data_IF_050526324979
#
_entry.id   IF_050526324979
#
_cell.length_a   1.000
_cell.length_b   1.000
_cell.length_c   1.000
_cell.angle_alpha   90.00
_cell.angle_beta   90.00
_cell.angle_gamma   90.00
#
_symmetry.space_group_name_H-M   'P 1'
#
loop_
_entity.id
_entity.type
_entity.pdbx_description
1 polymer ?
#
# COMPACT_ATOMS: atom_id res chain seq x y z
N UNK A 1 18.48 37.79 -16.64
CA UNK A 1 18.72 37.16 -15.63
C UNK A 1 17.25 36.32 -15.37
N UNK A 2 16.92 35.42 -15.29
CA UNK A 2 16.37 34.29 -15.06
C UNK A 2 15.89 34.38 -13.21
N UNK A 3 14.73 34.75 -12.46
CA UNK A 3 14.76 34.70 -11.19
C UNK A 3 14.87 33.39 -11.17
N UNK A 4 16.25 33.18 -10.49
CA UNK A 4 15.83 31.50 -9.77
C UNK A 4 14.56 31.44 -9.06
N UNK A 5 13.82 30.43 -9.67
CA UNK A 5 12.52 29.68 -9.32
C UNK A 5 11.81 29.90 -7.83
N UNK A 6 13.01 30.22 -6.67
CA UNK A 6 12.10 30.25 -5.33
C UNK A 6 11.09 31.12 -4.98
N UNK A 7 10.48 30.28 -4.24
CA UNK A 7 9.00 31.03 -3.67
C UNK A 7 9.96 31.74 -2.21
N UNK A 8 9.69 32.64 -1.85
CA UNK A 8 9.85 33.27 -0.98
C UNK A 8 8.93 33.01 0.35
N UNK A 9 9.78 33.36 1.43
CA UNK A 9 8.79 32.77 3.06
C UNK A 9 7.42 33.23 3.08
N UNK A 10 7.49 34.71 2.43
CA UNK A 10 6.48 35.88 2.84
C UNK A 10 5.26 35.31 2.04
N UNK A 11 5.55 34.91 0.39
CA UNK A 11 4.71 34.21 -0.61
C UNK A 11 4.42 33.23 0.08
N UNK A 12 4.89 31.59 0.25
CA UNK A 12 4.41 30.93 1.07
C UNK A 12 3.72 31.03 2.12
N UNK A 13 3.48 31.95 3.12
CA UNK A 13 2.67 32.24 3.75
C UNK A 13 1.78 32.79 3.52
N UNK A 14 1.67 33.73 2.29
CA UNK A 14 0.34 33.75 2.29
C UNK A 14 -0.44 33.30 1.66
N UNK A 15 0.43 32.35 0.49
CA UNK A 15 -0.08 30.85 0.02
C UNK A 15 -1.74 30.29 1.06
N UNK A 16 -0.17 29.91 2.12
CA UNK A 16 -1.17 28.92 2.89
C UNK A 16 -2.01 29.52 3.54
N UNK A 17 -2.30 30.75 4.00
CA UNK A 17 -3.41 31.84 4.64
C UNK A 17 -4.69 31.19 3.64
N UNK A 18 -4.17 31.65 2.39
CA UNK A 18 -5.16 31.89 0.90
C UNK A 18 -5.73 29.97 0.97
N UNK A 19 -5.27 29.27 1.01
CA UNK A 19 -5.51 27.73 0.59
C UNK A 19 -5.91 26.98 1.72
N UNK A 20 -7.30 26.84 1.88
CA UNK A 20 -7.59 26.16 2.84
C UNK A 20 -7.23 24.99 3.13
N UNK A 21 -6.81 23.82 2.21
CA UNK A 21 -5.73 22.69 2.28
C UNK A 21 -4.60 23.20 2.38
N UNK A 22 -3.50 23.80 1.89
CA UNK A 22 -2.18 24.28 2.70
C UNK A 22 -2.26 24.42 4.40
N UNK A 23 -2.93 25.52 4.77
CA UNK A 23 -3.98 25.86 6.17
C UNK A 23 -3.63 24.25 6.75
N UNK A 24 -4.79 23.31 6.54
CA UNK A 24 -4.77 21.85 7.07
C UNK A 24 -3.25 21.02 6.89
N UNK A 25 -3.13 21.40 6.49
CA UNK A 25 -1.20 20.80 5.25
C UNK A 25 -0.63 21.15 6.79
N UNK A 26 -0.49 22.44 7.21
CA UNK A 26 0.74 23.42 8.33
C UNK A 26 0.00 22.46 9.40
N UNK A 27 -1.41 22.62 9.80
CA UNK A 27 -2.12 22.34 11.04
C UNK A 27 -1.74 20.75 11.38
N UNK A 28 -1.75 19.84 10.89
CA UNK A 28 -2.12 18.45 10.99
C UNK A 28 -0.17 18.35 11.37
N UNK A 29 0.58 18.85 10.82
CA UNK A 29 2.11 18.78 11.17
C UNK A 29 2.58 19.69 12.31
N UNK A 30 1.58 20.62 12.93
CA UNK A 30 1.89 21.46 13.65
C UNK A 30 1.89 20.26 15.05
N UNK A 31 0.75 19.28 15.19
CA UNK A 31 -0.20 18.61 15.46
C UNK A 31 0.07 17.27 15.69
N UNK A 32 1.38 17.03 15.53
CA UNK A 32 1.83 16.01 14.98
C UNK A 32 1.26 14.36 14.10
N UNK A 33 0.11 15.24 13.90
CA UNK A 33 -0.69 14.21 13.04
C UNK A 33 0.12 14.29 11.48
N UNK A 34 1.13 13.74 11.78
CA UNK A 34 2.26 13.47 9.89
C UNK A 34 1.15 13.10 9.20
N UNK A 35 0.93 12.02 8.92
CA UNK A 35 0.00 11.20 7.94
C UNK A 35 -1.02 11.91 7.18
N UNK A 36 -2.31 12.97 8.23
CA UNK A 36 -2.87 13.33 7.65
C UNK A 36 -2.83 14.48 6.79
N UNK A 37 -1.30 15.30 7.27
CA UNK A 37 -0.65 16.59 6.49
C UNK A 37 0.09 15.62 5.67
N UNK A 38 0.13 14.82 5.24
CA UNK A 38 1.04 14.58 3.94
C UNK A 38 -0.10 14.08 3.09
N UNK A 39 -1.20 13.32 3.65
CA UNK A 39 -2.50 13.34 2.56
C UNK A 39 -2.57 14.75 2.10
N UNK A 40 -3.10 15.25 3.03
CA UNK A 40 -3.37 16.51 2.56
C UNK A 40 -2.63 17.31 1.38
N UNK A 41 -0.88 17.61 2.07
CA UNK A 41 -0.06 17.83 0.64
C UNK A 41 0.09 17.51 -0.50
N UNK A 42 -0.05 16.26 -0.23
CA UNK A 42 -0.19 15.09 -2.10
C UNK A 42 -1.27 15.78 -2.69
N UNK A 43 -2.86 15.88 -2.01
CA UNK A 43 -3.93 16.10 -2.72
C UNK A 43 -3.72 17.52 -3.22
N UNK A 44 -2.97 18.51 -2.72
CA UNK A 44 -2.61 19.93 -3.32
C UNK A 44 -1.70 19.87 -4.58
N UNK A 45 -0.56 18.97 -4.03
CA UNK A 45 0.18 18.74 -5.71
C UNK A 45 -0.12 17.95 -6.85
N UNK A 46 -1.45 17.40 -6.48
CA UNK A 46 -1.37 16.34 -7.52
C UNK A 46 -2.61 17.11 -8.64
N UNK A 47 -3.09 18.21 -7.72
CA UNK A 47 -4.70 18.75 -8.26
C UNK A 47 -3.99 20.75 -8.69
N UNK A 48 -2.54 20.59 -8.32
CA UNK A 48 -1.82 22.38 -8.58
C UNK A 48 -1.21 22.28 -9.62
N UNK A 49 -1.79 23.26 -10.50
CA UNK A 49 -1.71 23.25 -12.04
C UNK A 49 -0.87 24.87 -11.97
N UNK A 50 0.53 25.24 -12.99
CA UNK A 50 0.42 26.73 -12.99
C UNK A 50 1.65 26.87 -11.35
N UNK A 51 0.74 28.53 -11.70
CA UNK A 51 1.63 28.96 -10.03
C UNK A 51 1.43 28.23 -8.67
N UNK A 52 0.37 27.65 -8.64
CA UNK A 52 -0.17 26.89 -7.73
C UNK A 52 0.67 25.49 -7.49
N UNK A 53 0.91 25.17 -8.36
CA UNK A 53 2.43 23.96 -8.49
C UNK A 53 3.23 24.57 -8.09
N UNK A 54 3.83 25.48 -8.35
CA UNK A 54 4.98 26.10 -7.86
C UNK A 54 5.08 26.18 -5.93
N UNK A 55 4.03 26.92 -5.73
CA UNK A 55 3.50 27.03 -4.02
C UNK A 55 3.62 25.62 -3.23
N UNK A 56 2.91 24.75 -4.00
CA UNK A 56 2.61 23.56 -3.16
C UNK A 56 3.88 22.40 -3.01
N UNK A 57 4.34 23.12 -4.34
CA UNK A 57 6.24 22.29 -4.60
C UNK A 57 6.89 22.77 -3.11
N UNK A 58 7.04 24.37 -2.95
CA UNK A 58 7.46 24.83 -2.18
C UNK A 58 7.28 24.66 -0.48
N UNK A 59 5.80 24.32 -0.14
CA UNK A 59 5.16 24.08 1.01
C UNK A 59 5.89 22.63 1.24
N UNK A 60 5.89 21.38 0.46
CA UNK A 60 6.29 20.19 0.50
C UNK A 60 8.00 20.32 0.71
N UNK A 61 8.81 21.23 0.79
CA UNK A 61 10.48 21.47 1.00
C UNK A 61 10.32 21.96 2.05
N UNK A 62 9.24 22.56 2.87
CA UNK A 62 9.20 23.28 4.18
C UNK A 62 8.74 21.80 4.91
N UNK A 63 8.06 21.47 4.30
CA UNK A 63 7.23 20.22 5.60
C UNK A 63 7.67 18.70 5.53
N UNK A 64 8.73 18.55 4.48
CA UNK A 64 9.60 17.38 4.21
C UNK A 64 11.09 18.00 4.22
N UNK A 65 11.27 18.72 5.11
CA UNK A 65 13.31 18.83 4.25
C UNK A 65 14.54 17.91 4.69
N UNK A 66 13.94 16.55 4.08
CA UNK A 66 15.14 15.39 4.38
C UNK A 66 15.27 15.58 2.71
N UNK A 67 16.55 14.93 2.62
CA UNK A 67 17.40 15.09 1.12
C UNK A 67 16.54 14.28 -0.04
N UNK A 68 15.26 13.85 0.41
CA UNK A 68 14.72 13.18 -0.64
C UNK A 68 13.30 14.02 -0.97
N UNK A 69 13.38 15.55 -1.18
CA UNK A 69 12.33 16.80 -1.36
C UNK A 69 11.68 16.38 -3.28
N UNK A 70 12.39 16.19 -3.78
CA UNK A 70 12.04 16.07 -5.08
C UNK A 70 11.65 14.51 -5.51
N UNK A 71 12.40 13.47 -5.12
CA UNK A 71 11.79 11.92 -5.16
C UNK A 71 10.37 11.95 -4.18
N UNK A 72 10.53 12.64 -3.01
CA UNK A 72 9.21 12.87 -1.76
C UNK A 72 7.88 13.55 -2.85
N UNK A 73 8.55 14.51 -3.56
CA UNK A 73 7.16 14.89 -4.07
C UNK A 73 6.83 13.94 -5.66
N UNK A 74 7.94 13.61 -6.51
CA UNK A 74 7.25 12.50 -7.27
C UNK A 74 6.65 11.39 -6.87
N UNK A 75 7.06 10.87 -5.76
CA UNK A 75 6.13 9.99 -4.97
C UNK A 75 4.57 10.26 -4.68
N UNK A 76 4.61 11.50 -4.04
CA UNK A 76 3.49 12.24 -3.47
C UNK A 76 2.37 12.31 -4.83
N UNK A 77 2.48 12.31 -5.62
CA UNK A 77 2.12 12.75 -6.89
C UNK A 77 1.61 11.50 -7.63
N UNK A 78 2.23 10.46 -7.76
CA UNK A 78 2.19 9.19 -8.58
C UNK A 78 1.83 7.85 -7.70
N UNK A 79 2.16 8.16 -5.88
CA UNK A 79 1.60 7.14 -5.09
C UNK A 79 0.51 7.95 -4.35
N UNK A 80 -0.84 7.68 -4.20
CA UNK A 80 -1.74 8.40 -3.50
C UNK A 80 -1.65 7.84 -2.35
N UNK A 81 -1.88 8.45 -0.57
CA UNK A 81 -1.87 7.29 0.31
C UNK A 81 -3.39 7.94 0.82
N UNK A 82 -4.66 7.27 0.79
CA UNK A 82 -5.51 7.79 1.25
C UNK A 82 -5.73 6.84 2.65
N UNK A 83 -6.36 7.56 3.43
CA UNK A 83 -6.80 6.51 4.74
C UNK A 83 -7.40 5.94 4.61
N UNK A 84 -6.93 4.54 4.61
CA UNK A 84 -7.54 3.06 4.47
C UNK A 84 -7.22 2.60 5.41
N UNK A 85 -8.59 1.80 6.14
CA UNK A 85 -8.12 0.52 7.13
C UNK A 85 -8.82 -0.57 6.71
N UNK A 86 -8.41 -2.13 7.02
CA UNK A 86 -9.49 -3.22 6.65
C UNK A 86 -10.05 -3.44 7.71
N UNK A 87 -11.00 -3.84 8.05
CA UNK A 87 -12.25 -4.27 8.94
C UNK A 87 -10.81 -5.69 9.56
N UNK A 88 -10.94 -5.02 10.81
CA UNK A 88 -9.75 -5.88 11.77
C UNK A 88 -7.94 -5.83 11.32
N UNK A 89 -8.02 -4.20 10.34
CA UNK A 89 -6.93 -3.90 10.72
C UNK A 89 -5.82 -4.56 9.69
N UNK A 90 -4.58 -4.25 9.30
CA UNK A 90 -3.79 -4.77 8.46
C UNK A 90 -3.00 -6.08 9.34
N UNK A 91 -2.90 -7.15 8.22
CA UNK A 91 -2.37 -8.30 8.67
C UNK A 91 -1.12 -8.56 8.09
N UNK A 92 -0.77 -7.94 7.05
CA UNK A 92 0.73 -8.21 6.35
C UNK A 92 0.83 -6.75 6.25
N UNK A 93 2.32 -6.72 5.58
CA UNK A 93 2.91 -5.10 5.33
C UNK A 93 1.57 -4.42 4.48
N UNK A 94 1.21 -3.30 5.12
CA UNK A 94 0.14 -2.22 4.61
C UNK A 94 0.63 -1.81 3.53
N UNK A 95 2.25 -1.27 3.29
CA UNK A 95 2.61 -1.15 2.05
C UNK A 95 2.29 -2.06 0.87
N UNK A 96 2.02 -3.52 0.91
CA UNK A 96 1.70 -4.42 0.27
C UNK A 96 0.29 -4.26 -0.53
N UNK A 97 -0.49 -4.12 0.78
CA UNK A 97 -2.12 -3.64 0.43
C UNK A 97 -2.04 -2.90 -0.30
N UNK A 98 -1.66 -1.30 0.12
CA UNK A 98 -1.63 -0.04 -0.97
C UNK A 98 -1.26 -0.22 -2.57
N UNK A 99 0.27 -1.39 -2.42
CA UNK A 99 0.46 -1.55 -3.94
C UNK A 99 -0.55 -2.20 -4.77
N UNK A 100 -1.18 -3.39 -4.28
CA UNK A 100 -2.00 -4.40 -4.94
C UNK A 100 -3.48 -3.08 -4.87
N UNK A 101 -3.82 -2.39 -4.11
CA UNK A 101 -5.17 -1.33 -4.48
C UNK A 101 -4.76 -0.74 -5.54
N UNK A 102 -3.54 0.14 -5.52
CA UNK A 102 -3.42 1.07 -6.15
C UNK A 102 -3.28 0.01 -8.03
N UNK A 103 -2.90 -0.86 -7.73
CA UNK A 103 -2.49 -1.41 -9.45
C UNK A 103 -3.55 -2.01 -9.83
N UNK A 104 -4.69 -2.72 -8.98
CA UNK A 104 -6.04 -3.02 -8.81
C UNK A 104 -6.84 -2.14 -9.77
N UNK A 105 -7.03 -0.66 -8.82
CA UNK A 105 -8.10 -0.02 -9.23
C UNK A 105 -7.84 1.64 -8.82
N UNK A 106 -6.52 1.63 -8.60
CA UNK A 106 -5.51 3.19 -8.48
C UNK A 106 -7.11 3.72 -6.97
N UNK A 107 -6.97 3.41 -6.03
CA UNK A 107 -8.10 3.10 -4.82
C UNK A 107 -9.53 3.71 -5.15
N UNK A 108 -10.02 3.37 -6.45
CA UNK A 108 -11.30 3.56 -7.07
C UNK A 108 -12.32 2.32 -5.96
N UNK A 109 -12.99 2.05 -4.65
CA UNK A 109 -14.10 1.69 -4.31
C UNK A 109 -15.05 0.85 -4.92
N UNK A 110 -15.44 1.72 -6.33
CA UNK A 110 -16.57 1.59 -6.67
C UNK A 110 -16.51 0.79 -7.81
N UNK A 111 -15.12 0.01 -8.02
CA UNK A 111 -14.47 -0.81 -9.27
C UNK A 111 -15.05 -1.61 -9.13
N UNK A 112 -15.62 -2.19 -11.02
CA UNK A 112 -16.31 -3.63 -11.01
C UNK A 112 -15.23 -4.15 -12.64
N UNK A 113 -14.50 -5.00 -12.43
CA UNK A 113 -14.11 -5.63 -13.98
C UNK A 113 -15.00 -6.38 -14.64
N UNK A 114 -15.10 -6.24 -15.70
CA UNK A 114 -15.53 -7.34 -17.42
C UNK A 114 -15.36 -8.47 -16.54
N UNK A 115 -14.41 -9.06 -15.75
CA UNK A 115 -14.68 -10.26 -15.17
C UNK A 115 -15.28 -10.83 -14.22
N UNK A 116 -15.68 -9.59 -13.52
CA UNK A 116 -16.72 -9.40 -12.43
C UNK A 116 -16.26 -9.23 -10.98
N UNK A 117 -14.69 -9.04 -10.88
CA UNK A 117 -13.69 -8.97 -9.92
C UNK A 117 -14.65 -7.11 -8.95
N UNK A 118 -14.54 -6.90 -7.92
CA UNK A 118 -14.99 -5.82 -7.37
C UNK A 118 -14.29 -5.41 -5.84
N UNK A 119 -14.13 -3.85 -6.20
CA UNK A 119 -14.13 -2.57 -5.38
C UNK A 119 -12.23 -2.92 -5.12
N UNK A 120 -11.24 -1.92 -4.45
CA UNK A 120 -10.37 -1.44 -4.09
C UNK A 120 -8.92 -2.81 -5.13
N UNK A 121 -9.01 -3.74 -4.62
CA UNK A 121 -8.23 -4.93 -4.37
C UNK A 121 -9.17 -5.91 -5.64
N UNK A 122 -9.97 -5.81 -5.94
CA UNK A 122 -10.62 -6.52 -7.24
C UNK A 122 -10.63 -7.93 -6.85
N UNK A 123 -11.35 -8.13 -5.63
CA UNK A 123 -11.54 -9.43 -5.45
C UNK A 123 -13.15 -9.78 -5.67
N UNK A 124 -13.15 -11.75 -6.60
CA UNK A 124 -13.74 -12.13 -7.11
C UNK A 124 -14.82 -12.87 -6.05
N UNK A 125 -15.84 -12.68 -6.24
CA UNK A 125 -17.50 -13.33 -5.38
C UNK A 125 -16.84 -14.51 -4.44
N UNK A 126 -16.82 -15.01 -5.52
CA UNK A 126 -16.18 -16.77 -5.82
C UNK A 126 -15.28 -17.14 -4.62
N UNK A 127 -14.24 -16.11 -4.54
CA UNK A 127 -12.67 -16.12 -3.77
C UNK A 127 -13.56 -15.83 -2.20
N UNK A 128 -14.20 -14.90 -2.33
CA UNK A 128 -14.67 -14.18 -1.00
C UNK A 128 -14.93 -15.32 0.08
N UNK A 129 -16.15 -16.16 -1.28
CA UNK A 129 -17.15 -17.15 -0.74
C UNK A 129 -16.39 -17.88 -0.12
N UNK A 130 -15.67 -18.57 -0.88
CA UNK A 130 -14.47 -19.80 -0.56
C UNK A 130 -13.57 -19.25 0.71
N UNK A 131 -13.40 -17.64 1.02
CA UNK A 131 -12.35 -17.55 2.04
C UNK A 131 -12.95 -17.62 3.16
N UNK A 132 -14.35 -16.99 3.23
CA UNK A 132 -15.37 -16.82 4.42
C UNK A 132 -16.41 -17.86 4.98
N UNK A 133 -16.34 -18.75 4.09
CA UNK A 133 -17.57 -19.21 4.00
C UNK A 133 -18.87 -18.89 3.74
N UNK A 134 -19.01 -18.06 3.40
CA UNK A 134 -20.08 -16.84 3.31
C UNK A 134 -20.35 -17.02 1.52
N UNK A 135 -21.27 -17.61 1.06
CA UNK A 135 -22.12 -17.54 0.28
C UNK A 135 -22.85 -16.48 -0.53
N UNK A 136 -23.45 -15.35 0.47
CA UNK A 136 -23.78 -14.26 0.15
C UNK A 136 -22.95 -13.18 -0.64
N UNK A 137 -21.69 -13.07 -0.42
CA UNK A 137 -20.60 -12.24 -1.74
C UNK A 137 -20.81 -13.05 -2.91
N UNK A 138 -21.25 -13.90 -3.55
CA UNK A 138 -21.74 -14.48 -4.69
C UNK A 138 -23.16 -13.85 -5.42
N UNK A 139 -23.97 -13.96 -4.25
CA UNK A 139 -25.44 -13.27 -4.23
C UNK A 139 -25.84 -12.05 -4.58
N UNK A 140 -25.01 -11.40 -3.92
CA UNK A 140 -24.93 -9.73 -3.29
C UNK A 140 -23.25 -9.34 -3.53
N UNK A 141 -22.58 -9.08 -5.07
CA UNK A 141 -21.32 -8.81 -4.77
C UNK A 141 -20.98 -7.23 -4.58
N UNK A 142 -22.14 -6.81 -4.34
CA UNK A 142 -22.00 -4.91 -3.85
C UNK A 142 -21.38 -5.00 -2.16
N UNK A 143 -21.84 -5.77 -2.08
CA UNK A 143 -20.97 -6.16 -0.07
C UNK A 143 -19.06 -5.75 -0.37
N UNK A 144 -18.30 -6.23 -1.11
CA UNK A 144 -17.48 -6.16 -1.64
C UNK A 144 -16.64 -4.47 -2.01
N UNK A 145 -17.97 -4.02 -2.75
CA UNK A 145 -17.37 -2.34 -3.07
C UNK A 145 -17.02 -1.96 -1.66
N UNK A 146 -17.12 -2.18 -0.38
CA UNK A 146 -17.31 -1.34 1.13
C UNK A 146 -15.49 -1.75 1.10
N UNK A 147 -14.33 -0.94 1.49
CA UNK A 147 -13.49 -0.07 1.26
C UNK A 147 -12.68 -1.01 2.18
N UNK A 148 -13.16 -1.28 3.40
CA UNK A 148 -13.01 -2.07 5.14
C UNK A 148 -12.72 -3.35 4.72
N UNK A 149 -14.21 -3.97 4.08
CA UNK A 149 -14.32 -5.38 3.74
C UNK A 149 -13.46 -6.30 2.82
N UNK A 150 -13.72 -5.16 1.55
CA UNK A 150 -12.54 -5.68 0.32
C UNK A 150 -11.08 -5.74 0.50
N UNK A 151 -10.80 -5.00 1.22
CA UNK A 151 -9.11 -4.80 2.12
C UNK A 151 -8.66 -6.50 3.17
N UNK A 152 -9.91 -6.57 3.94
CA UNK A 152 -9.66 -7.76 4.49
C UNK A 152 -9.31 -9.00 3.82
N UNK A 153 -10.66 -9.02 2.96
CA UNK A 153 -10.45 -10.26 1.72
C UNK A 153 -9.29 -10.18 0.99
N UNK A 154 -8.91 -9.11 0.18
CA UNK A 154 -8.02 -8.53 -0.53
C UNK A 154 -6.63 -9.19 0.24
N UNK A 155 -6.67 -8.52 1.44
CA UNK A 155 -5.13 -8.86 2.41
C UNK A 155 -5.22 -10.49 2.93
N UNK A 156 -6.24 -10.82 3.08
CA UNK A 156 -6.49 -12.52 3.59
C UNK A 156 -6.35 -13.30 2.01
N UNK A 157 -6.31 -12.70 1.00
CA UNK A 157 -6.09 -13.60 -0.26
C UNK A 157 -4.74 -13.81 -0.57
N UNK A 158 -3.71 -12.76 -0.32
CA UNK A 158 -2.55 -12.55 -0.39
C UNK A 158 -1.82 -13.48 0.47
N UNK A 159 -2.17 -13.18 2.19
CA UNK A 159 -1.80 -13.80 2.81
C UNK A 159 -1.85 -15.70 2.71
N UNK A 160 -3.08 -16.05 1.88
CA UNK A 160 -3.34 -17.48 1.09
C UNK A 160 -2.06 -17.60 0.62
N UNK A 161 -1.64 -17.12 -0.71
CA UNK A 161 -0.65 -17.52 -1.58
C UNK A 161 0.86 -17.35 -0.70
N UNK A 162 0.99 -16.25 -0.31
CA UNK A 162 2.30 -16.56 1.01
C UNK A 162 2.29 -17.42 1.95
N UNK A 163 1.27 -18.37 2.17
CA UNK A 163 1.53 -19.47 3.33
C UNK A 163 1.49 -20.59 2.31
N UNK A 164 1.37 -20.75 0.98
CA UNK A 164 1.25 -22.05 0.22
C UNK A 164 2.55 -22.53 0.63
N UNK A 165 2.79 -23.73 0.45
CA UNK A 165 4.40 -24.56 0.75
C UNK A 165 5.24 -24.09 0.32
N UNK A 166 4.79 -24.19 -1.23
CA UNK A 166 5.97 -24.01 -2.47
C UNK A 166 6.40 -22.72 -2.77
N UNK A 167 6.17 -21.41 -2.10
CA UNK A 167 5.98 -20.10 -1.79
C UNK A 167 6.98 -19.43 -0.61
N UNK A 168 6.81 -20.33 0.39
CA UNK A 168 7.71 -20.16 1.63
C UNK A 168 7.63 -18.51 1.84
N UNK A 169 6.39 -18.02 1.74
CA UNK A 169 6.46 -16.34 2.42
C UNK A 169 7.02 -15.27 0.84
N UNK A 170 7.23 -16.32 -0.29
CA UNK A 170 8.34 -15.08 -0.77
C UNK A 170 7.04 -14.28 -1.84
N UNK A 171 7.63 -13.00 -1.86
CA UNK A 171 6.39 -11.87 -2.17
C UNK A 171 6.48 -11.50 -4.14
N UNK A 172 7.39 -12.46 -4.83
CA UNK A 172 7.23 -12.27 -5.88
C UNK A 172 6.34 -13.75 -6.07
N UNK A 173 6.30 -14.36 -5.74
CA UNK A 173 5.42 -15.84 -6.21
C UNK A 173 3.99 -15.38 -6.12
N UNK A 174 3.67 -14.96 -4.49
CA UNK A 174 2.49 -14.22 -4.17
C UNK A 174 2.10 -13.51 -4.76
N UNK A 175 2.53 -12.05 -5.19
CA UNK A 175 2.25 -10.90 -5.67
C UNK A 175 1.93 -11.95 -7.54
N UNK A 176 2.85 -12.23 -8.33
CA UNK A 176 2.62 -13.41 -9.49
C UNK A 176 1.32 -13.97 -9.48
N UNK A 177 1.07 -14.81 -8.13
CA UNK A 177 -0.44 -15.80 -8.23
C UNK A 177 -1.35 -14.87 -7.87
N UNK A 178 -1.29 -13.88 -7.16
CA UNK A 178 -2.36 -12.50 -6.70
C UNK A 178 -3.43 -12.37 -8.19
N UNK A 179 -2.72 -12.29 -9.29
CA UNK A 179 -3.41 -11.63 -10.55
C UNK A 179 -3.68 -13.54 -11.15
N UNK A 180 -2.87 -14.07 -11.73
CA UNK A 180 -3.06 -15.01 -12.33
C UNK A 180 -3.38 -16.30 -11.61
N UNK A 181 -3.73 -16.51 -10.32
CA UNK A 181 -4.02 -17.57 -9.40
C UNK A 181 -2.34 -18.50 -9.76
N UNK A 182 -2.54 -18.98 -8.39
CA UNK A 182 -1.25 -19.97 -8.18
C UNK A 182 -0.15 -21.25 -8.98
N UNK A 183 -1.50 -21.19 -10.42
CA UNK A 183 -1.43 -22.23 -10.51
C UNK A 183 -0.12 -21.98 -12.01
N UNK A 184 0.32 -20.73 -12.68
CA UNK A 184 1.43 -20.83 -13.51
C UNK A 184 2.44 -20.17 -12.89
N UNK A 185 2.32 -19.50 -11.54
CA UNK A 185 3.66 -20.17 -10.83
C UNK A 185 4.34 -21.46 -10.17
N UNK A 186 3.37 -22.31 -10.08
CA UNK A 186 3.71 -23.45 -9.62
C UNK A 186 4.27 -24.10 -10.30
N UNK A 187 3.97 -23.88 -12.05
CA UNK A 187 4.27 -24.61 -13.15
C UNK A 187 5.52 -24.20 -13.56
N UNK A 188 5.95 -22.73 -13.33
CA UNK A 188 7.35 -22.30 -13.29
C UNK A 188 8.39 -23.26 -12.61
N UNK A 189 7.52 -23.05 -11.03
CA UNK A 189 8.55 -23.36 -10.30
C UNK A 189 8.82 -25.57 -10.25
N UNK A 190 7.89 -25.93 -10.70
CA UNK A 190 8.14 -27.36 -11.34
C UNK A 190 9.10 -27.23 -12.37
N UNK A 191 9.16 -26.16 -13.19
CA UNK A 191 10.06 -26.35 -14.84
C UNK A 191 11.93 -26.05 -14.16
N UNK A 192 11.64 -24.97 -13.00
CA UNK A 192 13.16 -24.54 -12.93
C UNK A 192 13.77 -25.01 -11.61
N UNK A 193 12.27 -25.56 -10.77
CA UNK A 193 13.25 -26.11 -9.46
C UNK A 193 13.28 -24.89 -8.31
N UNK A 194 12.79 -25.07 -7.36
CA UNK A 194 12.46 -24.17 -6.13
C UNK A 194 13.47 -23.27 -5.91
N UNK A 195 14.69 -23.61 -5.75
CA UNK A 195 15.92 -22.98 -5.79
C UNK A 195 16.38 -21.69 -7.56
N UNK A 196 15.32 -22.08 -8.34
CA UNK A 196 15.93 -21.10 -9.56
C UNK A 196 15.88 -19.16 -9.24
N UNK A 197 16.49 -18.68 -9.88
CA UNK A 197 16.36 -17.18 -9.41
C UNK A 197 15.16 -16.83 -9.49
N UNK A 198 14.64 -15.92 -8.68
CA UNK A 198 13.17 -15.58 -8.64
C UNK A 198 13.05 -14.27 -9.84
N UNK A 199 13.62 -13.63 -10.58
CA UNK A 199 12.86 -13.22 -11.57
C UNK A 199 13.48 -14.02 -12.83
N UNK A 200 14.02 -14.66 -13.17
CA UNK A 200 13.71 -16.34 -14.19
C UNK A 200 12.49 -17.07 -13.90
N UNK A 201 12.06 -17.31 -12.83
CA UNK A 201 10.94 -17.76 -12.32
C UNK A 201 9.84 -16.73 -13.00
N UNK A 202 10.14 -15.72 -12.22
CA UNK A 202 8.90 -14.64 -13.03
C UNK A 202 8.82 -14.52 -14.60
N UNK A 203 10.05 -14.68 -15.48
CA UNK A 203 10.33 -14.64 -16.56
C UNK A 203 9.51 -15.76 -17.13
N UNK A 204 9.91 -16.60 -16.59
CA UNK A 204 8.83 -17.86 -16.92
C UNK A 204 7.28 -18.72 -17.08
N UNK A 205 7.02 -17.49 -16.23
CA UNK A 205 5.09 -17.59 -16.27
C UNK A 205 4.84 -17.04 -17.25
N UNK A 206 3.93 -18.09 -18.11
CA UNK A 206 3.28 -18.68 -19.09
C UNK A 206 2.20 -17.63 -19.22
N UNK A 207 2.13 -16.24 -18.80
CA UNK A 207 0.97 -15.61 -18.97
C UNK A 207 1.30 -14.11 -18.82
N UNK A 208 1.73 -13.38 -19.98
CA UNK A 208 2.73 -12.01 -19.91
C UNK A 208 1.91 -11.05 -19.05
N UNK A 209 0.88 -10.95 -19.01
CA UNK A 209 -0.04 -10.08 -18.29
C UNK A 209 0.30 -10.09 -16.71
N UNK A 210 0.41 -11.29 -15.71
CA UNK A 210 1.23 -11.81 -14.91
C UNK A 210 2.72 -11.48 -14.69
N UNK A 211 3.59 -11.20 -15.04
CA UNK A 211 4.94 -10.67 -15.63
C UNK A 211 4.81 -9.17 -15.24
N UNK A 212 4.47 -8.31 -16.07
CA UNK A 212 4.17 -7.22 -15.95
C UNK A 212 3.43 -6.87 -14.60
N UNK A 213 2.04 -7.52 -13.89
CA UNK A 213 1.82 -7.02 -12.80
C UNK A 213 2.53 -7.55 -11.84
N UNK A 214 3.77 -7.78 -11.94
CA UNK A 214 4.65 -8.15 -10.82
C UNK A 214 5.51 -7.04 -10.26
N UNK A 215 5.49 -6.44 -11.92
CA UNK A 215 7.10 -5.47 -12.14
C UNK A 215 6.40 -4.53 -10.92
N UNK A 216 5.01 -4.15 -11.57
CA UNK A 216 4.23 -2.78 -11.18
C UNK A 216 3.74 -2.68 -9.49
N UNK A 217 3.37 -4.16 -8.87
CA UNK A 217 3.13 -3.79 -7.50
C UNK A 217 4.40 -3.81 -6.82
N UNK A 218 5.50 -4.87 -7.52
CA UNK A 218 6.52 -4.78 -6.75
C UNK A 218 7.30 -3.26 -6.65
N UNK A 219 7.55 -2.88 -7.19
CA UNK A 219 7.68 -1.04 -7.55
C UNK A 219 7.48 -0.65 -6.60
N UNK A 220 5.87 -0.95 -6.84
CA UNK A 220 4.93 0.00 -6.20
C UNK A 220 5.06 -0.03 -4.68
N UNK A 221 5.05 -1.95 -3.91
CA UNK A 221 5.48 -1.77 -2.97
C UNK A 221 6.77 -1.43 -2.72
N UNK A 222 7.75 -1.46 -2.83
CA UNK A 222 8.74 -0.55 -2.28
C UNK A 222 9.30 0.62 -1.93
N UNK A 223 7.77 1.44 -2.84
CA UNK A 223 7.73 3.03 -2.57
C UNK A 223 6.81 3.28 -1.86
N UNK A 224 6.00 2.21 -1.38
CA UNK A 224 5.09 2.75 -0.16
C UNK A 224 5.79 1.90 1.05
N UNK A 225 6.46 1.15 1.24
CA UNK A 225 7.32 1.04 2.51
C UNK A 225 8.50 2.14 2.68
N UNK A 226 8.85 2.48 1.49
CA UNK A 226 9.80 3.65 2.12
C UNK A 226 8.82 5.11 2.46
N UNK A 227 7.81 5.33 2.14
CA UNK A 227 6.81 6.21 2.58
C UNK A 227 6.06 6.05 3.53
N UNK A 228 5.72 5.27 3.49
CA UNK A 228 5.49 4.44 5.14
C UNK A 228 6.69 4.21 6.40
N UNK A 229 7.88 4.91 6.17
CA UNK A 229 9.02 4.55 6.82
C UNK A 229 9.73 2.77 7.68
N UNK A 230 9.34 2.37 6.88
CA UNK A 230 9.50 0.82 6.77
C UNK A 230 10.77 0.47 6.12
N UNK A 231 11.60 -0.99 6.26
CA UNK A 231 12.48 -1.56 5.45
C UNK A 231 12.71 -2.00 4.23
N UNK A 232 13.89 -1.66 3.42
CA UNK A 232 13.31 -2.26 1.85
C UNK A 232 14.52 -3.25 2.13
N UNK A 233 14.64 -4.15 2.96
CA UNK A 233 15.32 -5.67 2.75
C UNK A 233 14.69 -6.74 1.36
N UNK A 234 13.64 -6.55 1.46
CA UNK A 234 12.83 -7.39 0.39
C UNK A 234 13.46 -6.68 -1.15
N UNK A 235 13.63 -5.06 -1.28
CA UNK A 235 14.60 -5.26 -2.70
C UNK A 235 16.31 -4.95 -2.40
N UNK A 236 16.52 -5.17 -1.29
CA UNK A 236 17.98 -5.44 -0.95
C UNK A 236 18.86 -7.03 -1.07
N UNK A 237 17.41 -8.29 -0.91
CA UNK A 237 17.25 -9.72 -1.09
C UNK A 237 17.22 -9.61 -2.86
N UNK A 238 16.32 -8.85 -3.02
CA UNK A 238 16.15 -8.90 -4.70
C UNK A 238 17.89 -8.71 -5.60
N UNK A 239 18.21 -7.70 -5.22
CA UNK A 239 19.06 -6.69 -5.74
C UNK A 239 20.33 -7.60 -5.78
N UNK A 240 20.74 -8.07 -4.63
CA UNK A 240 21.71 -9.50 -4.62
C UNK A 240 21.83 -10.57 -4.93
N UNK A 241 20.79 -10.77 -5.11
CA UNK A 241 20.61 -12.26 -6.39
C UNK A 241 19.74 -13.06 -5.28
N UNK A 242 19.21 -12.60 -4.49
CA UNK A 242 18.62 -13.87 -3.22
C UNK A 242 17.53 -15.26 -3.81
N UNK A 243 17.70 -16.29 -3.56
CA UNK A 243 16.81 -17.13 -3.97
C UNK A 243 15.19 -17.56 -3.46
N UNK A 244 15.53 -16.73 -2.36
CA UNK A 244 14.25 -15.86 -1.54
C UNK A 244 13.95 -15.21 -1.47
N UNK A 245 12.24 -14.63 -1.37
CA UNK A 245 12.49 -13.16 -1.39
C UNK A 245 11.24 -13.15 -0.26
N UNK A 246 11.15 -13.31 1.15
CA UNK A 246 10.27 -13.75 2.57
C UNK A 246 9.92 -11.96 2.34
N UNK A 247 8.17 -11.56 2.21
CA UNK A 247 7.74 -10.67 2.55
C UNK A 247 8.20 -10.30 3.95
N UNK A 248 8.34 -11.22 4.59
CA UNK A 248 8.72 -11.05 6.39
C UNK A 248 10.13 -10.74 6.54
N UNK A 249 10.73 -10.06 5.59
CA UNK A 249 12.39 -9.36 5.99
C UNK A 249 11.53 -7.88 5.90
N UNK A 250 10.66 -7.93 5.34
CA UNK A 250 10.32 -6.45 5.46
C UNK A 250 9.27 -6.06 6.87
N UNK A 251 9.11 -7.07 7.18
CA UNK A 251 7.26 -6.98 8.32
C UNK A 251 8.72 -6.45 9.84
N UNK A 252 7.54 -5.41 10.22
CA UNK A 252 7.89 -5.11 11.52
C UNK A 252 6.79 -5.22 12.43
N UNK A 253 6.50 -6.14 13.64
CA UNK A 253 5.84 -6.35 13.84
C UNK A 253 5.16 -5.43 14.63
N UNK A 254 3.79 -4.60 14.56
CA UNK A 254 3.32 -3.91 15.49
C UNK A 254 4.24 -3.84 17.02
N UNK A 255 4.74 -3.09 17.78
CA UNK A 255 4.86 -3.12 19.36
C UNK A 255 3.71 -3.45 19.97
N UNK A 256 3.84 -5.20 20.32
CA UNK A 256 3.05 -5.54 21.44
C UNK A 256 2.53 -4.48 22.16
N UNK A 257 1.37 -3.47 22.10
CA UNK A 257 0.60 -2.76 23.26
C UNK A 257 0.41 -3.69 24.23
N UNK A 258 0.94 -3.01 25.21
CA UNK A 258 0.81 -3.80 26.91
C UNK A 258 -0.87 -4.40 26.88
N UNK A 259 -1.13 -5.05 27.28
CA UNK A 259 -2.46 -5.59 27.19
C UNK A 259 -2.72 -4.53 28.74
N UNK A 260 -3.15 -4.22 28.52
CA UNK A 260 -4.04 -3.08 29.55
C UNK A 260 -4.79 -4.23 30.36
N UNK A 261 -3.78 -4.44 31.49
CA UNK A 261 -4.34 -5.64 32.27
C UNK A 261 -5.92 -4.61 33.31
N UNK A 262 -7.28 -5.13 33.06
CA UNK A 262 -7.85 -4.19 33.74
C UNK A 262 -7.75 -4.63 35.35
N UNK A 263 -7.50 -3.47 35.87
CA UNK A 263 -7.53 -3.62 37.48
C UNK A 263 -8.40 -3.67 37.65
N UNK A 264 -9.11 -5.20 38.14
CA UNK A 264 -10.59 -5.47 39.30
C UNK A 264 -10.02 -4.61 40.29
N UNK A 265 -11.12 -3.65 40.66
CA UNK A 265 -11.49 -2.61 41.55
C UNK A 265 -12.20 -3.80 42.82
N UNK A 266 -11.22 -3.68 43.80
CA UNK A 266 -11.76 -4.56 45.05
C UNK A 266 -13.19 -4.16 45.45
N UNK A 267 -13.73 -5.35 45.69
CA UNK A 267 -15.87 -5.39 45.95
C UNK A 267 -15.04 -4.64 47.29
N UNK A 268 -15.62 -3.69 48.06
CA UNK A 268 -15.87 -2.95 49.16
C UNK A 268 -16.60 -4.23 49.65
N UNK A 269 -16.28 -4.85 51.01
CA UNK A 269 -17.12 -6.07 51.79
C UNK A 269 -18.08 -5.42 52.15
N UNK A 270 -19.40 -5.88 52.60
CA UNK A 270 -20.75 -5.62 53.24
C UNK A 270 -19.68 -5.87 54.56
N UNK A 271 -20.17 -5.43 55.46
CA UNK A 271 -21.54 -5.81 56.88
C UNK A 271 -22.92 -5.61 57.18
#
# INVERSE_FOLDING_TARGET
MPQDGRVGADELNAFVQSDARARRTVAYYEVGRRTEGENELRAGLRTAVGDAARMWMALARVMMPSSGADVARIDATRFPMPVLEPEGGFVIEKALVYALARKETDFNPDARSGAGAYGLMQVMPTTAAEMTGDRTFVTDPTKLLVPATNMRLGQAYVSRMLNLPAFQGDLLRAVASYNAGPGPMLAALRKLGPDADPLLLIETIDVPQAREYVEKVVAAYWIYQRLFGGPLKTLDAVASGARLVPLALDYTPPAEQPLMVAQASPIAGAQ
#
